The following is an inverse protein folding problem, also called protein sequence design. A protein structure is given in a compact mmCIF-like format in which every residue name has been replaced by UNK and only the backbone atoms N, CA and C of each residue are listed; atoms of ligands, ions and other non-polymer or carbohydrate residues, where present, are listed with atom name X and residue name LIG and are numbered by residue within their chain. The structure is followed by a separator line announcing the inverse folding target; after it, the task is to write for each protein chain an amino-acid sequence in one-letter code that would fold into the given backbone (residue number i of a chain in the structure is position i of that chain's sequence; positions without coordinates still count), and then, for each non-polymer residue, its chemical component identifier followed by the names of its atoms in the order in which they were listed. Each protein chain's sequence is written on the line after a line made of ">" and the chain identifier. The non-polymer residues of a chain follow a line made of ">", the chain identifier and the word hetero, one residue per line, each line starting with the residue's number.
data_IF_749525275395
#
_entry.id   IF_749525275395
#
_cell.length_a   1.000
_cell.length_b   1.000
_cell.length_c   1.000
_cell.angle_alpha   90.00
_cell.angle_beta   90.00
_cell.angle_gamma   90.00
#
_symmetry.space_group_name_H-M   'P 1'
#
loop_
_entity.id
_entity.type
_entity.pdbx_description
1 polymer ?
#
# COMPACT_ATOMS: atom_id res chain seq x y z
N UNK A 1 34.93 4.23 13.55
CA UNK A 1 34.88 3.74 13.15
C UNK A 1 33.46 4.52 12.32
N UNK A 2 32.63 4.30 12.46
CA UNK A 2 32.54 4.52 11.93
C UNK A 2 31.62 4.32 10.98
N UNK A 3 31.09 3.69 10.35
CA UNK A 3 30.88 3.22 10.29
C UNK A 3 29.74 2.93 9.65
N UNK A 4 29.24 2.48 9.75
CA UNK A 4 28.41 2.48 9.57
C UNK A 4 27.02 2.60 8.88
N UNK A 5 27.08 4.21 8.40
CA UNK A 5 26.16 4.30 7.15
C UNK A 5 26.15 3.13 6.05
N UNK A 6 26.48 2.48 5.78
CA UNK A 6 26.55 1.54 4.99
C UNK A 6 25.75 0.33 5.11
N UNK A 7 25.45 0.05 6.50
CA UNK A 7 24.42 -0.64 6.64
C UNK A 7 23.16 -0.51 5.96
N UNK A 8 22.46 -1.82 5.52
CA UNK A 8 21.35 -1.60 5.19
C UNK A 8 20.61 -2.47 5.93
N UNK A 9 19.10 -1.90 6.35
CA UNK A 9 18.29 -2.27 7.11
C UNK A 9 17.47 -3.69 6.75
N UNK A 10 17.42 -4.88 7.18
CA UNK A 10 17.11 -5.96 7.02
C UNK A 10 15.21 -5.84 6.55
N UNK A 11 14.66 -5.40 5.38
CA UNK A 11 13.56 -5.08 4.74
C UNK A 11 12.79 -6.85 4.91
N UNK A 12 11.48 -7.43 5.77
CA UNK A 12 10.84 -8.23 6.19
C UNK A 12 9.27 -8.07 6.25
N UNK A 13 8.19 -9.18 5.52
CA UNK A 13 7.08 -9.10 5.30
C UNK A 13 6.06 -10.17 5.91
N UNK A 14 5.26 -9.91 6.35
CA UNK A 14 4.67 -10.86 7.20
C UNK A 14 2.92 -10.28 7.40
N UNK A 15 2.12 -11.54 6.99
CA UNK A 15 1.08 -10.81 7.00
C UNK A 15 0.38 -9.82 8.54
N UNK A 16 -0.97 -9.17 8.32
CA UNK A 16 -1.06 -8.26 9.56
C UNK A 16 -1.58 -9.08 10.11
N UNK A 17 -2.11 -8.87 11.51
CA UNK A 17 -3.07 -9.65 12.42
C UNK A 17 -3.47 -8.40 13.48
N UNK A 18 -4.78 -8.89 14.11
CA UNK A 18 -5.09 -7.77 15.13
C UNK A 18 -4.11 -7.27 15.94
N UNK A 19 -2.43 -7.88 16.35
CA UNK A 19 -1.89 -7.23 16.92
C UNK A 19 -1.03 -5.63 16.98
N UNK A 20 -1.17 -5.93 15.20
CA UNK A 20 -0.79 -4.75 14.33
C UNK A 20 -1.52 -3.20 14.56
N UNK A 21 -2.68 -3.65 15.20
CA UNK A 21 -3.99 -2.91 14.89
C UNK A 21 -3.48 -1.20 15.35
N UNK A 22 -2.82 -1.27 16.80
CA UNK A 22 -2.55 0.14 17.30
C UNK A 22 -1.39 0.84 16.67
N UNK A 23 -0.10 -0.08 15.59
CA UNK A 23 1.23 0.51 14.83
C UNK A 23 0.43 1.25 13.79
N UNK A 24 -0.81 0.27 13.30
CA UNK A 24 -1.37 0.52 11.61
C UNK A 24 -2.39 2.26 12.02
N UNK A 25 -3.37 2.19 13.16
CA UNK A 25 -3.66 3.47 13.59
C UNK A 25 -2.96 4.32 13.27
N UNK A 26 -1.47 4.51 13.97
CA UNK A 26 -0.48 5.45 13.71
C UNK A 26 -0.35 6.01 12.67
N UNK A 27 0.10 4.68 11.84
CA UNK A 27 0.20 5.04 10.26
C UNK A 27 -0.50 5.53 9.90
N UNK A 28 -1.51 5.04 9.87
CA UNK A 28 -2.44 5.98 9.24
C UNK A 28 -3.17 7.51 9.23
N UNK A 29 -2.69 7.59 10.94
CA UNK A 29 -2.96 9.02 11.44
C UNK A 29 -2.28 9.86 10.57
N UNK A 30 -0.61 9.53 10.45
CA UNK A 30 0.77 10.05 9.80
C UNK A 30 0.17 10.46 8.38
N UNK A 31 -0.51 9.25 7.66
CA UNK A 31 -0.21 9.53 6.28
C UNK A 31 -1.54 9.62 5.43
N UNK A 32 -2.88 9.78 6.11
CA UNK A 32 -4.19 9.75 5.74
C UNK A 32 -4.74 10.90 6.22
N UNK A 33 -5.46 11.80 4.69
CA UNK A 33 -6.69 12.77 5.39
C UNK A 33 -7.89 11.96 6.20
N UNK A 34 -8.32 10.91 5.71
CA UNK A 34 -9.14 10.26 5.96
C UNK A 34 -8.67 8.99 6.79
N UNK A 35 -7.78 9.21 7.53
CA UNK A 35 -7.16 7.92 8.65
C UNK A 35 -8.42 6.95 9.02
N UNK A 36 -8.00 6.20 8.88
CA UNK A 36 -8.93 4.55 9.48
C UNK A 36 -8.91 4.62 11.45
N UNK A 37 -9.91 4.71 11.79
CA UNK A 37 -9.85 4.58 13.61
C UNK A 37 -9.56 2.83 13.69
N UNK A 38 -9.61 2.83 15.26
CA UNK A 38 -8.86 1.35 15.38
C UNK A 38 -9.82 0.39 15.03
N UNK A 39 -11.70 1.21 15.00
CA UNK A 39 -12.70 -0.07 14.73
C UNK A 39 -12.51 -0.42 13.33
N UNK A 40 -12.25 0.41 12.60
CA UNK A 40 -11.84 0.52 11.24
C UNK A 40 -10.79 -0.39 10.74
N UNK A 41 -9.75 0.05 11.34
CA UNK A 41 -9.01 -1.36 10.77
C UNK A 41 -9.10 -2.82 11.57
N UNK A 42 -9.65 -2.87 12.74
CA UNK A 42 -9.81 -4.17 13.20
C UNK A 42 -10.86 -4.92 12.03
N UNK A 43 -11.74 -3.55 11.80
CA UNK A 43 -13.16 -4.58 10.46
C UNK A 43 -12.14 -5.10 9.58
N UNK A 44 -11.28 -4.29 9.45
CA UNK A 44 -10.57 -4.63 7.87
C UNK A 44 -9.56 -5.90 8.12
N UNK A 45 -8.78 -6.01 9.10
CA UNK A 45 -8.11 -7.21 9.11
C UNK A 45 -8.92 -8.49 9.57
N UNK A 46 -9.99 -8.55 10.01
CA UNK A 46 -10.75 -9.41 9.98
C UNK A 46 -11.98 -9.46 8.62
N UNK A 47 -11.53 -9.00 7.89
CA UNK A 47 -12.51 -9.03 6.67
C UNK A 47 -11.91 -9.83 5.68
N UNK A 48 -12.90 -11.11 5.46
CA UNK A 48 -12.23 -12.03 4.85
C UNK A 48 -11.73 -12.24 3.31
N UNK A 49 -12.16 -10.98 3.22
CA UNK A 49 -11.92 -10.01 1.31
C UNK A 49 -10.86 -9.60 1.37
N UNK A 50 -9.84 -9.46 2.61
CA UNK A 50 -8.79 -8.49 2.59
C UNK A 50 -7.61 -9.35 2.75
N UNK A 51 -5.99 -8.41 2.67
CA UNK A 51 -4.94 -8.90 2.84
C UNK A 51 -4.56 -7.91 2.75
N UNK A 52 -3.43 -8.34 4.13
CA UNK A 52 -3.02 -6.91 4.57
C UNK A 52 -1.13 -7.06 4.75
N UNK A 53 -0.46 -6.71 4.33
CA UNK A 53 1.07 -6.68 4.69
C UNK A 53 1.74 -5.97 5.89
N UNK A 54 2.73 -6.42 6.38
CA UNK A 54 3.06 -5.48 7.67
C UNK A 54 4.62 -5.73 6.92
N UNK A 55 5.63 -4.48 6.90
CA UNK A 55 6.21 -4.22 6.33
C UNK A 55 7.39 -3.81 7.65
N UNK A 56 8.65 -4.56 7.99
CA UNK A 56 9.47 -4.23 8.55
C UNK A 56 11.28 -3.82 8.41
N UNK A 57 11.53 -3.32 9.23
CA UNK A 57 12.96 -2.97 8.62
C UNK A 57 13.65 -3.26 10.10
N UNK A 58 14.41 -4.52 10.21
CA UNK A 58 15.03 -4.73 11.43
C UNK A 58 13.97 -4.87 12.30
N UNK A 59 13.18 -5.72 12.16
CA UNK A 59 12.23 -6.17 12.93
C UNK A 59 10.91 -5.16 13.87
N UNK A 60 11.04 -4.04 13.08
CA UNK A 60 10.20 -2.45 13.56
C UNK A 60 9.49 -2.42 12.46
N UNK A 61 8.10 -2.29 12.85
CA UNK A 61 7.19 -1.80 11.44
C UNK A 61 7.36 -0.80 11.26
N UNK A 62 7.13 -0.29 9.73
CA UNK A 62 7.73 0.87 9.29
C UNK A 62 6.80 1.21 7.99
N UNK A 63 5.67 -0.02 7.97
CA UNK A 63 4.58 0.72 6.50
C UNK A 63 3.89 -0.55 6.78
N UNK A 64 2.80 -0.52 6.20
CA UNK A 64 1.93 -1.55 5.61
C UNK A 64 0.65 -1.13 4.91
N UNK A 65 0.49 -2.24 4.16
CA UNK A 65 -0.55 -2.25 2.41
C UNK A 65 -1.23 -3.59 2.26
N UNK A 66 -1.96 -3.01 2.04
CA UNK A 66 -3.36 -4.41 1.17
C UNK A 66 -3.91 -3.93 -0.18
N UNK A 67 -4.43 -5.17 0.48
CA UNK A 67 -6.23 -5.36 -0.94
C UNK A 67 -7.38 -5.70 -0.46
N UNK A 68 -8.12 -5.08 -1.00
CA UNK A 68 -9.65 -6.42 -1.17
C UNK A 68 -9.21 -7.39 -2.51
N UNK A 69 -9.72 -8.77 -2.38
CA UNK A 69 -9.47 -9.04 -3.55
C UNK A 69 -10.80 -10.36 -4.07
N UNK A 70 -11.37 -9.53 -4.89
CA UNK A 70 -12.99 -9.81 -5.35
C UNK A 70 -12.70 -10.27 -6.83
N UNK A 71 -13.26 -11.38 -7.53
CA UNK A 71 -13.39 -12.13 -8.65
C UNK A 71 -12.29 -11.85 -9.09
N UNK A 72 -11.31 -12.54 -8.67
CA UNK A 72 -10.04 -12.39 -9.51
C UNK A 72 -9.07 -10.80 -9.42
N UNK A 73 -9.82 -10.01 -8.43
CA UNK A 73 -9.06 -8.64 -9.25
C UNK A 73 -8.82 -8.00 -7.15
N UNK A 74 -7.75 -8.01 -7.35
CA UNK A 74 -6.67 -7.00 -6.24
C UNK A 74 -6.99 -5.34 -6.29
N UNK A 75 -8.17 -4.85 -5.39
CA UNK A 75 -7.89 -3.17 -5.30
C UNK A 75 -7.25 -2.80 -4.38
N UNK A 76 -5.86 -2.57 -4.41
CA UNK A 76 -4.89 -2.01 -3.76
C UNK A 76 -5.75 -0.75 -2.34
N UNK A 77 -6.11 -0.76 -1.15
CA UNK A 77 -6.85 0.43 -0.86
C UNK A 77 -5.76 0.98 0.22
N UNK A 78 -4.82 0.64 0.21
CA UNK A 78 -4.00 1.44 1.56
C UNK A 78 -2.49 0.92 1.43
N UNK A 79 -1.52 1.96 1.15
CA UNK A 79 0.18 1.51 0.93
C UNK A 79 0.92 3.36 1.25
N UNK A 80 1.48 2.95 2.51
CA UNK A 80 1.48 3.81 3.66
C UNK A 80 2.90 3.44 4.27
N UNK A 81 3.89 4.46 4.63
CA UNK A 81 5.34 4.34 5.09
C UNK A 81 5.25 5.10 6.12
N UNK A 82 5.78 5.15 7.17
CA UNK A 82 5.97 5.79 8.66
C UNK A 82 6.72 7.36 8.39
N UNK A 83 6.20 8.31 8.84
CA UNK A 83 6.82 9.27 8.16
C UNK A 83 8.51 9.70 8.20
N UNK A 84 9.14 8.86 9.35
CA UNK A 84 10.57 9.01 9.41
C UNK A 84 11.07 8.02 8.46
N UNK A 85 10.64 7.60 7.62
CA UNK A 85 11.48 6.44 6.91
C UNK A 85 10.61 7.01 5.25
N UNK A 86 9.90 7.84 5.14
CA UNK A 86 9.82 8.52 4.08
C UNK A 86 11.28 8.77 2.99
N UNK A 87 10.90 8.96 1.70
CA UNK A 87 12.38 9.37 0.91
C UNK A 87 13.19 8.36 0.47
N UNK A 88 13.10 7.22 1.05
CA UNK A 88 14.18 5.88 0.84
C UNK A 88 13.44 4.98 0.35
N UNK A 89 12.60 4.94 -0.73
CA UNK A 89 11.98 3.96 -1.55
C UNK A 89 11.64 2.86 -0.43
N UNK A 90 11.14 2.86 -0.07
CA UNK A 90 10.42 1.74 0.63
C UNK A 90 8.44 1.60 0.40
N UNK A 91 8.31 2.98 -0.27
CA UNK A 91 6.57 2.76 -1.28
C UNK A 91 6.96 1.82 -2.29
N UNK A 92 7.97 2.26 -2.77
CA UNK A 92 8.16 1.21 -4.02
C UNK A 92 8.17 -0.39 -3.56
N UNK A 93 8.90 -0.52 -2.91
CA UNK A 93 9.52 -2.08 -1.99
C UNK A 93 7.92 -2.61 -1.56
N UNK A 94 7.15 -1.46 -0.93
CA UNK A 94 5.84 -2.16 -0.04
C UNK A 94 5.06 -2.71 -1.19
N UNK A 95 5.12 -1.45 -2.26
CA UNK A 95 3.89 -1.50 -3.63
C UNK A 95 4.28 -3.07 -4.56
N UNK A 96 5.53 -3.65 -4.70
CA UNK A 96 5.82 -4.48 -5.05
C UNK A 96 5.64 -5.85 -4.45
N UNK A 97 5.43 -5.75 -3.26
CA UNK A 97 5.33 -6.80 -2.14
C UNK A 97 3.49 -7.25 -2.14
N UNK A 98 3.30 -5.79 -1.86
CA UNK A 98 1.49 -6.33 -2.28
C UNK A 98 1.10 -6.68 -3.42
N UNK A 99 1.85 -6.40 -4.52
CA UNK A 99 1.31 -6.75 -5.89
C UNK A 99 1.76 -8.14 -5.96
N UNK A 100 3.09 -8.76 -5.50
CA UNK A 100 3.42 -10.05 -5.35
C UNK A 100 2.67 -10.68 -4.14
N UNK A 101 2.21 -10.03 -3.44
CA UNK A 101 0.93 -11.24 -2.96
C UNK A 101 -0.10 -11.50 -3.75
N UNK A 102 -0.69 -10.14 -3.72
CA UNK A 102 -1.70 -10.63 -4.77
C UNK A 102 -1.79 -11.64 -6.26
N UNK A 103 -0.38 -11.55 -6.68
CA UNK A 103 0.05 -12.96 -7.44
C UNK A 103 -0.37 -14.13 -7.24
N UNK A 104 0.47 -14.39 -5.36
CA UNK A 104 0.11 -15.76 -4.84
C UNK A 104 -1.18 -16.08 -4.88
N UNK A 105 -1.97 -15.01 -4.64
CA UNK A 105 -3.54 -15.52 -4.29
C UNK A 105 -4.23 -15.35 -5.46
N UNK A 106 -3.38 -15.83 -6.69
CA UNK A 106 -4.08 -16.05 -7.89
C UNK A 106 -4.96 -14.64 -8.77
N UNK A 107 -4.49 -13.32 -8.04
CA UNK A 107 -5.31 -12.39 -8.94
C UNK A 107 -4.94 -12.44 -10.30
N UNK A 108 -5.92 -12.06 -10.87
CA UNK A 108 -5.53 -11.92 -12.35
C UNK A 108 -5.70 -10.35 -12.75
N UNK A 109 -5.52 -9.57 -11.78
CA UNK A 109 -5.32 -7.64 -12.07
C UNK A 109 -5.09 -7.21 -10.51
N UNK A 110 -4.47 -6.23 -10.61
CA UNK A 110 -4.76 -5.02 -9.64
C UNK A 110 -5.10 -3.94 -10.22
N UNK A 111 -5.64 -3.27 -8.76
CA UNK A 111 -6.19 -1.96 -9.55
C UNK A 111 -5.89 -0.91 -8.12
N UNK A 112 -5.72 0.62 -8.55
CA UNK A 112 -6.13 1.49 -7.35
C UNK A 112 -6.24 2.72 -8.24
N UNK A 113 -6.52 3.57 -7.19
CA UNK A 113 -7.24 4.96 -7.24
C UNK A 113 -5.87 5.58 -6.42
N UNK A 114 -5.42 6.70 -7.54
CA UNK A 114 -4.32 7.93 -6.91
C UNK A 114 -4.81 9.15 -7.07
N UNK A 115 -4.36 10.26 -6.31
CA UNK A 115 -4.58 11.34 -6.40
C UNK A 115 -4.12 12.02 -7.80
N UNK A 116 -4.95 12.73 -8.39
CA UNK A 116 -4.52 13.34 -9.48
C UNK A 116 -3.06 14.32 -9.30
N UNK A 117 -2.91 14.91 -8.08
CA UNK A 117 -1.45 15.69 -8.47
C UNK A 117 -1.15 14.60 -7.44
N UNK A 118 -0.81 13.60 -6.64
CA UNK A 118 0.51 12.90 -6.30
C UNK A 118 1.17 12.36 -7.93
N UNK A 119 1.95 12.96 -8.68
CA UNK A 119 1.86 12.24 -9.44
C UNK A 119 3.65 11.43 -9.07
N UNK A 120 4.59 11.59 -7.97
CA UNK A 120 5.64 10.89 -7.22
C UNK A 120 4.77 9.24 -7.63
N UNK A 121 3.78 9.26 -7.09
CA UNK A 121 3.00 7.87 -6.66
C UNK A 121 2.61 7.35 -8.15
N UNK A 122 2.04 8.14 -8.98
CA UNK A 122 1.86 7.78 -9.97
C UNK A 122 3.30 7.36 -10.68
N UNK A 123 3.92 7.69 -11.01
CA UNK A 123 5.63 7.75 -11.25
C UNK A 123 5.86 6.19 -10.92
N UNK A 124 5.74 5.79 -9.57
CA UNK A 124 5.91 4.91 -8.78
C UNK A 124 5.45 3.91 -9.45
N UNK A 125 3.72 3.82 -9.53
CA UNK A 125 3.16 2.96 -10.10
C UNK A 125 3.39 2.44 -11.12
N UNK A 126 3.68 3.49 -12.48
CA UNK A 126 3.58 3.16 -13.46
C UNK A 126 4.87 2.78 -13.97
N UNK A 127 6.44 2.83 -12.66
CA UNK A 127 7.54 1.77 -12.94
C UNK A 127 7.23 0.55 -12.37
N UNK A 128 6.23 0.14 -11.74
CA UNK A 128 5.76 -1.09 -11.60
C UNK A 128 5.06 -1.76 -12.48
N UNK A 129 4.75 -1.14 -13.73
CA UNK A 129 3.92 -1.71 -14.79
C UNK A 129 2.53 -1.16 -14.48
N UNK A 130 2.08 -0.51 -13.76
CA UNK A 130 0.92 -0.31 -13.61
C UNK A 130 0.30 1.17 -14.96
N UNK A 131 -0.80 0.85 -15.75
CA UNK A 131 -1.39 1.33 -16.89
C UNK A 131 -2.53 2.85 -16.35
N UNK A 132 -2.30 4.03 -16.25
CA UNK A 132 -3.60 4.98 -16.35
C UNK A 132 -4.48 4.46 -17.09
N UNK A 133 -6.06 4.28 -16.97
CA UNK A 133 -7.00 3.96 -17.37
C UNK A 133 -8.29 4.78 -17.14
N UNK A 134 -8.33 5.58 -16.64
CA UNK A 134 -9.04 6.23 -16.15
C UNK A 134 -8.90 7.16 -15.49
N UNK A 135 -10.00 8.20 -14.73
CA UNK A 135 -10.23 9.03 -14.08
C UNK A 135 -11.95 9.01 -13.23
N UNK A 136 -11.78 8.90 -11.62
CA UNK A 136 -12.65 9.28 -11.18
C UNK A 136 -13.37 10.77 -11.16
N UNK A 137 -14.11 11.56 -11.49
CA UNK A 137 -13.99 12.87 -10.80
C UNK A 137 -14.88 12.91 -9.56
N UNK A 138 -14.11 14.09 -8.77
CA UNK A 138 -14.36 14.54 -7.32
C UNK A 138 -14.67 13.50 -6.68
N UNK A 139 -13.28 12.45 -7.06
CA UNK A 139 -13.58 11.06 -6.01
C UNK A 139 -13.22 11.77 -4.76
N UNK A 140 -12.01 12.65 -4.24
CA UNK A 140 -11.57 12.46 -2.84
C UNK A 140 -12.57 13.63 -2.08
N UNK A 141 -12.84 12.85 -0.83
CA UNK A 141 -14.54 14.63 -0.31
C UNK A 141 -13.44 15.64 0.38
N UNK A 142 -12.27 15.69 0.70
CA UNK A 142 -11.45 16.55 0.80
C UNK A 142 -11.30 18.07 0.14
N UNK A 143 -10.98 17.42 -0.89
CA UNK A 143 -10.84 18.54 -1.98
C UNK A 143 -11.18 18.47 -3.12
N UNK A 144 -12.21 17.54 -3.73
CA UNK A 144 -12.72 17.02 -4.67
C UNK A 144 -11.78 17.29 -5.78
N UNK A 145 -10.68 16.60 -4.87
CA UNK A 145 -9.57 16.27 -6.26
C UNK A 145 -10.02 14.83 -7.39
N UNK A 146 -9.69 14.86 -8.64
CA UNK A 146 -10.33 13.64 -8.82
C UNK A 146 -8.87 12.24 -8.95
N UNK A 147 -9.36 11.24 -8.82
CA UNK A 147 -8.61 10.01 -8.79
C UNK A 147 -8.43 9.43 -10.34
N UNK A 148 -6.97 9.28 -10.49
CA UNK A 148 -6.53 8.31 -11.34
C UNK A 148 -6.78 6.99 -11.15
N UNK A 149 -7.28 5.91 -12.01
CA UNK A 149 -7.35 4.70 -12.14
C UNK A 149 -6.49 4.03 -12.68
N UNK A 150 -5.68 2.82 -11.78
CA UNK A 150 -4.17 2.71 -12.62
C UNK A 150 -4.50 1.01 -12.53
N UNK A 151 -4.23 0.31 -13.61
CA UNK A 151 -4.25 -0.89 -13.78
C UNK A 151 -3.31 -1.50 -13.84
N UNK A 152 -2.69 -2.66 -13.36
CA UNK A 152 -1.67 -3.85 -13.96
C UNK A 152 -2.34 -5.08 -14.04
N UNK A 153 -2.11 -5.99 -15.19
CA UNK A 153 -2.79 -7.02 -15.92
C UNK A 153 -1.33 -8.08 -15.62
N UNK A 154 -2.03 -9.41 -15.14
CA UNK A 154 -0.73 -10.43 -15.07
C UNK A 154 -0.32 -10.94 -15.72
N UNK A 155 1.08 -10.84 -16.33
CA UNK A 155 1.50 -11.56 -17.87
C UNK A 155 1.78 -13.23 -17.58
N UNK A 156 1.97 -13.31 -18.63
CA UNK A 156 2.75 -14.93 -19.13
C UNK A 156 1.97 -16.29 -18.46
N UNK A 157 0.26 -16.01 -18.41
CA UNK A 157 -0.52 -16.58 -17.87
C UNK A 157 -1.04 -17.80 -18.66
#
# INVERSE_FOLDING_TARGET
>A
MGTTSTETAVITFRDMTEADVQAVVQIEAESFHDAWNENMVMDEVNNALTHYLIMEADGKTIGYAGFWLVAGEAQITRVAVIKAERGNGYGNVLSEAIVNKAWELDAEAVTLEVRESNIAAQRAYANCGFVSEGIRPNYYEDNHENAVIMWLYRKGK
#
